data_IF_025217491936
#
_entry.id   IF_025217491936
#
_cell.length_a   1.000
_cell.length_b   1.000
_cell.length_c   1.000
_cell.angle_alpha   90.00
_cell.angle_beta   90.00
_cell.angle_gamma   90.00
#
_symmetry.space_group_name_H-M   'P 1'
#
loop_
_entity.id
_entity.type
_entity.pdbx_description
1 polymer ?
#
# COMPACT_ATOMS: atom_id res chain seq x y z
N UNK A 1 3.73 -10.38 -16.90
CA UNK A 1 2.06 -10.01 -16.96
C UNK A 1 1.41 -10.20 -15.96
N UNK A 2 1.75 -9.46 -14.76
CA UNK A 2 1.26 -9.59 -13.22
C UNK A 2 -0.37 -9.24 -13.09
N UNK A 3 -0.84 -9.84 -12.61
CA UNK A 3 -2.25 -9.72 -10.91
C UNK A 3 -3.23 -8.68 -11.59
N UNK A 4 -2.83 -7.86 -12.41
CA UNK A 4 -4.09 -6.79 -13.26
C UNK A 4 -5.52 -7.25 -13.60
N UNK A 5 -5.24 -8.88 -13.94
CA UNK A 5 -6.72 -9.41 -14.49
C UNK A 5 -7.43 -10.06 -13.00
N UNK A 6 -6.45 -10.50 -12.09
CA UNK A 6 -7.39 -11.26 -10.88
C UNK A 6 -8.80 -11.26 -10.40
N UNK A 7 -8.72 -9.82 -10.15
CA UNK A 7 -10.28 -9.19 -9.50
C UNK A 7 -11.08 -9.33 -10.85
N UNK A 8 -11.15 -9.23 -12.32
CA UNK A 8 -12.01 -9.17 -13.18
C UNK A 8 -12.42 -10.39 -13.66
N UNK A 9 -11.19 -11.47 -13.47
CA UNK A 9 -11.19 -13.03 -13.63
C UNK A 9 -12.28 -13.32 -12.51
N UNK A 10 -12.22 -12.87 -11.32
CA UNK A 10 -13.22 -13.40 -10.11
C UNK A 10 -14.62 -12.68 -10.43
N UNK A 11 -14.82 -11.96 -10.65
CA UNK A 11 -16.14 -11.19 -11.51
C UNK A 11 -16.55 -11.75 -12.56
N UNK A 12 -15.98 -12.16 -13.50
CA UNK A 12 -16.41 -13.27 -14.69
C UNK A 12 -16.50 -14.69 -14.11
N UNK A 13 -16.31 -15.51 -13.13
CA UNK A 13 -16.31 -16.07 -12.65
C UNK A 13 -17.45 -16.01 -11.49
N UNK A 14 -17.98 -15.68 -11.23
CA UNK A 14 -19.07 -15.30 -10.24
C UNK A 14 -20.21 -15.01 -11.40
N UNK A 15 -20.01 -14.65 -12.27
CA UNK A 15 -21.41 -14.11 -13.42
C UNK A 15 -21.90 -15.49 -13.74
N UNK A 16 -20.49 -16.43 -14.33
CA UNK A 16 -21.20 -17.38 -15.02
C UNK A 16 -21.86 -18.42 -13.71
N UNK A 17 -21.13 -18.61 -12.73
CA UNK A 17 -21.91 -19.23 -11.33
C UNK A 17 -23.38 -18.70 -10.84
N UNK A 18 -24.21 -17.33 -10.86
CA UNK A 18 -25.31 -16.82 -11.22
C UNK A 18 -25.88 -17.21 -12.69
N UNK A 19 -25.50 -17.36 -13.59
CA UNK A 19 -26.10 -17.72 -14.73
C UNK A 19 -26.30 -16.11 -15.54
N UNK A 20 -25.69 -14.87 -15.18
CA UNK A 20 -26.17 -14.10 -15.61
C UNK A 20 -25.17 -13.79 -17.00
N UNK A 21 -25.57 -14.32 -17.85
CA UNK A 21 -25.11 -14.43 -19.24
C UNK A 21 -24.48 -12.96 -20.09
N UNK A 22 -25.89 -12.47 -20.19
CA UNK A 22 -25.83 -11.50 -20.81
C UNK A 22 -24.63 -10.11 -20.01
N UNK A 23 -24.40 -10.00 -18.66
CA UNK A 23 -23.61 -9.16 -18.54
C UNK A 23 -21.95 -9.72 -19.19
N UNK A 24 -21.95 -11.22 -18.28
CA UNK A 24 -20.58 -12.00 -18.86
C UNK A 24 -19.88 -11.34 -19.88
N UNK A 25 -20.81 -11.90 -20.82
CA UNK A 25 -20.31 -11.78 -22.48
C UNK A 25 -19.74 -10.26 -22.86
N UNK A 26 -20.94 -9.39 -22.21
CA UNK A 26 -20.04 -7.43 -22.40
C UNK A 26 -18.92 -7.70 -21.35
N UNK A 27 -18.40 -8.06 -20.38
CA UNK A 27 -17.55 -7.63 -19.47
C UNK A 27 -16.39 -8.70 -19.97
N UNK A 28 -16.19 -9.61 -20.58
CA UNK A 28 -15.37 -10.40 -21.30
C UNK A 28 -15.03 -9.81 -22.95
N UNK A 29 -16.20 -9.32 -23.28
CA UNK A 29 -15.64 -7.90 -24.43
C UNK A 29 -14.73 -6.54 -24.25
N UNK A 30 -15.44 -6.34 -23.54
CA UNK A 30 -14.66 -4.85 -22.96
C UNK A 30 -13.56 -5.65 -22.24
N UNK A 31 -13.22 -6.84 -21.61
CA UNK A 31 -11.85 -7.28 -21.07
C UNK A 31 -10.97 -7.03 -21.95
N UNK A 32 -11.13 -7.67 -23.03
CA UNK A 32 -10.49 -8.17 -24.42
C UNK A 32 -9.83 -9.53 -23.90
N UNK A 33 -10.56 -10.20 -23.30
CA UNK A 33 -10.68 -11.38 -23.13
C UNK A 33 -10.59 -12.81 -23.74
N UNK A 34 -9.45 -13.56 -23.63
CA UNK A 34 -9.71 -14.69 -25.12
C UNK A 34 -10.08 -15.64 -24.48
N UNK A 35 -11.03 -16.42 -26.04
CA UNK A 35 -11.83 -17.52 -25.13
C UNK A 35 -11.05 -18.67 -24.10
N UNK A 36 -9.82 -18.88 -24.71
CA UNK A 36 -8.67 -19.96 -24.18
C UNK A 36 -8.99 -19.34 -22.91
N UNK A 37 -8.16 -18.37 -22.47
CA UNK A 37 -8.20 -17.51 -21.21
C UNK A 37 -9.61 -17.68 -20.35
N UNK A 38 -10.71 -17.47 -20.68
CA UNK A 38 -11.85 -17.15 -19.93
C UNK A 38 -12.77 -18.11 -20.06
N UNK A 39 -12.27 -20.38 -20.97
CA UNK A 39 -12.48 -21.29 -20.65
C UNK A 39 -11.70 -21.84 -19.15
N UNK A 40 -10.30 -21.38 -19.28
CA UNK A 40 -9.51 -22.19 -18.22
C UNK A 40 -9.85 -21.40 -16.51
N UNK A 41 -10.59 -20.44 -16.69
CA UNK A 41 -11.52 -20.21 -15.55
C UNK A 41 -11.95 -20.73 -14.55
N UNK A 42 -11.24 -20.90 -13.61
CA UNK A 42 -11.94 -22.36 -12.25
C UNK A 42 -10.94 -22.32 -11.40
N UNK A 43 -11.15 -20.65 -11.10
CA UNK A 43 -10.68 -20.31 -9.57
C UNK A 43 -11.09 -20.80 -8.25
N UNK A 44 -10.66 -21.40 -6.88
CA UNK A 44 -11.34 -22.35 -6.21
C UNK A 44 -11.90 -21.11 -5.66
N UNK A 45 -13.37 -22.01 -4.92
CA UNK A 45 -14.14 -20.98 -4.40
C UNK A 45 -13.53 -20.08 -3.19
N UNK A 46 -12.71 -20.81 -2.37
CA UNK A 46 -12.21 -20.14 -1.24
C UNK A 46 -11.27 -18.90 -1.53
N UNK A 47 -10.52 -18.85 -3.06
CA UNK A 47 -9.82 -17.74 -3.49
C UNK A 47 -10.55 -16.89 -3.90
N UNK A 48 -11.44 -17.20 -4.69
CA UNK A 48 -12.54 -16.13 -5.31
C UNK A 48 -13.44 -15.37 -4.17
N UNK A 49 -13.57 -16.01 -3.12
CA UNK A 49 -14.18 -15.21 -1.62
C UNK A 49 -13.29 -14.63 -1.38
N UNK A 50 -11.88 -14.90 -1.22
CA UNK A 50 -10.73 -13.95 -0.77
C UNK A 50 -10.61 -12.99 -1.44
N UNK A 51 -10.70 -13.14 -2.90
CA UNK A 51 -10.43 -11.87 -4.05
C UNK A 51 -11.21 -10.55 -3.27
N UNK A 52 -12.66 -11.40 -3.72
CA UNK A 52 -14.09 -10.41 -3.60
C UNK A 52 -14.40 -9.66 -2.28
N UNK A 53 -13.53 -10.43 -0.83
CA UNK A 53 -13.39 -10.10 0.14
C UNK A 53 -12.08 -9.12 0.41
N UNK A 54 -11.04 -9.23 -0.38
CA UNK A 54 -9.81 -8.71 -0.20
C UNK A 54 -10.23 -6.90 -0.81
N UNK A 55 -11.29 -6.80 -1.83
CA UNK A 55 -12.00 -5.50 -2.45
C UNK A 55 -12.62 -4.72 -0.99
N UNK A 56 -13.39 -5.57 -0.81
CA UNK A 56 -14.42 -5.26 0.78
C UNK A 56 -13.78 -4.60 1.90
N UNK A 57 -12.68 -5.10 2.13
CA UNK A 57 -12.12 -4.78 3.03
C UNK A 57 -10.77 -3.94 3.25
N UNK A 58 -10.46 -3.54 2.13
CA UNK A 58 -9.86 -2.58 1.53
C UNK A 58 -11.29 -1.02 1.53
N UNK A 59 -12.46 -0.69 1.22
CA UNK A 59 -13.19 -0.48 1.26
C UNK A 59 -13.89 -0.26 2.56
N UNK A 60 -13.92 -0.90 3.57
CA UNK A 60 -13.93 -0.90 5.13
C UNK A 60 -13.15 0.44 5.75
N UNK A 61 -13.90 1.57 5.96
CA UNK A 61 -13.06 2.55 6.47
C UNK A 61 -12.53 2.38 8.17
N UNK A 62 -13.33 1.69 8.72
CA UNK A 62 -13.33 1.02 10.03
C UNK A 62 -12.09 0.49 10.15
N UNK A 63 -11.58 -0.31 9.73
CA UNK A 63 -10.10 -1.26 9.55
C UNK A 63 -8.96 -0.23 9.77
N UNK A 64 -8.82 0.96 9.08
CA UNK A 64 -7.80 1.32 8.88
C UNK A 64 -6.94 2.08 10.03
N UNK A 65 -7.26 2.17 11.40
CA UNK A 65 -7.04 2.76 12.48
C UNK A 65 -6.69 1.63 12.99
N UNK A 66 -7.29 0.93 12.94
CA UNK A 66 -7.08 -0.31 13.81
C UNK A 66 -5.30 -0.82 13.19
N UNK A 67 -6.01 -0.90 11.95
CA UNK A 67 -4.69 -2.21 11.06
C UNK A 67 -3.63 -0.79 11.48
N UNK A 68 -3.60 0.33 11.32
CA UNK A 68 -1.95 1.35 11.92
C UNK A 68 -1.86 1.14 12.98
N UNK A 69 -2.65 0.91 14.03
CA UNK A 69 -2.03 1.26 15.59
C UNK A 69 -1.38 -0.79 15.77
N UNK A 70 -1.70 -1.45 15.02
CA UNK A 70 -1.15 -2.50 14.82
C UNK A 70 0.36 -2.37 14.49
N UNK A 71 0.51 -1.59 13.10
CA UNK A 71 2.17 -1.77 12.39
C UNK A 71 2.70 -1.22 13.31
N UNK A 72 1.92 0.26 13.92
CA UNK A 72 2.74 1.15 15.23
C UNK A 72 2.99 0.32 16.34
N UNK A 73 2.30 -0.98 16.83
CA UNK A 73 3.07 -1.65 17.75
C UNK A 73 3.71 -2.91 17.26
N UNK A 74 3.75 -3.33 16.46
CA UNK A 74 5.07 -3.85 15.43
C UNK A 74 6.16 -3.38 15.30
N UNK A 75 6.46 -2.21 15.00
CA UNK A 75 7.88 -1.62 15.09
C UNK A 75 8.24 -1.26 16.63
N UNK A 76 7.14 -0.61 17.66
CA UNK A 76 7.50 -0.22 19.13
C UNK A 76 8.39 -1.55 19.82
N UNK A 77 7.30 -2.74 19.39
CA UNK A 77 8.08 -4.07 20.05
C UNK A 77 8.88 -4.53 19.12
N UNK A 78 10.21 -4.04 18.56
CA UNK A 78 10.68 -4.71 17.84
C UNK A 78 12.05 -4.01 18.39
N UNK A 79 13.30 -5.17 18.11
CA UNK A 79 14.63 -4.89 18.59
C UNK A 79 15.05 -3.74 18.25
N UNK A 80 15.80 -2.42 19.11
CA UNK A 80 16.39 -1.74 18.61
C UNK A 80 16.89 -1.14 17.09
N UNK A 81 17.89 -2.73 16.92
CA UNK A 81 18.78 -2.11 15.68
C UNK A 81 17.89 -2.99 14.56
N UNK A 82 16.19 -3.17 15.00
CA UNK A 82 15.53 -3.53 13.29
C UNK A 82 14.99 -2.09 13.70
N UNK A 83 14.31 -1.69 14.79
CA UNK A 83 13.45 -0.75 15.02
C UNK A 83 13.06 0.49 14.24
N UNK A 84 14.70 1.02 14.40
CA UNK A 84 14.68 2.27 13.37
C UNK A 84 14.37 2.54 11.77
N UNK A 85 15.14 0.35 11.18
CA UNK A 85 14.75 0.55 9.81
C UNK A 85 13.03 0.28 9.39
N UNK A 86 12.22 -0.61 10.58
CA UNK A 86 10.94 -0.50 10.17
C UNK A 86 10.32 0.52 10.40
N UNK A 87 10.19 1.55 11.23
CA UNK A 87 9.83 2.37 11.32
C UNK A 87 9.77 3.51 10.56
N UNK A 88 11.04 3.25 9.07
CA UNK A 88 10.57 3.85 7.80
C UNK A 88 9.24 3.87 7.09
N UNK A 89 8.56 2.48 7.66
CA UNK A 89 7.71 2.23 7.03
C UNK A 89 6.12 2.78 7.16
N UNK A 90 6.47 3.58 8.32
CA UNK A 90 5.20 4.28 9.62
C UNK A 90 4.75 4.85 8.40
N UNK A 91 5.11 6.48 8.22
CA UNK A 91 4.74 7.17 7.42
C UNK A 91 4.42 6.50 5.83
N UNK A 92 4.89 6.39 5.21
CA UNK A 92 4.59 5.74 3.77
C UNK A 92 3.18 5.07 3.89
N UNK A 93 2.99 4.28 4.75
CA UNK A 93 1.55 3.55 5.25
C UNK A 93 0.77 4.59 5.45
N UNK A 94 1.19 5.78 6.73
CA UNK A 94 0.08 6.29 6.72
C UNK A 94 -0.78 6.71 5.45
N UNK A 95 0.50 8.09 5.39
CA UNK A 95 -0.21 8.69 3.77
C UNK A 95 -0.71 7.69 2.47
N UNK A 96 -0.37 6.58 2.17
CA UNK A 96 -1.12 5.45 1.45
C UNK A 96 -2.70 5.08 2.10
N UNK A 97 -2.83 5.50 3.36
CA UNK A 97 -3.95 5.11 4.02
C UNK A 97 -4.93 6.32 4.39
N UNK A 98 -4.49 7.36 4.40
CA UNK A 98 -4.94 8.74 4.35
C UNK A 98 -5.19 8.43 2.83
N UNK A 99 -4.83 8.38 1.75
CA UNK A 99 -5.06 9.12 0.57
C UNK A 99 -6.18 8.10 -0.39
N UNK A 100 -6.18 6.81 0.62
CA UNK A 100 -7.54 5.49 -0.02
C UNK A 100 -8.69 5.85 0.55
N UNK A 101 -8.85 6.00 1.95
CA UNK A 101 -9.34 6.62 2.15
C UNK A 101 -10.30 7.81 1.92
N UNK A 102 -9.47 8.53 1.13
CA UNK A 102 -10.25 10.21 0.42
C UNK A 102 -10.73 9.41 -1.28
N UNK A 103 -9.82 8.81 -1.66
CA UNK A 103 -10.09 7.92 -3.22
C UNK A 103 -11.33 7.03 -3.33
N UNK A 104 -12.09 6.46 -2.06
CA UNK A 104 -13.12 5.53 -1.67
C UNK A 104 -14.38 6.42 -1.03
N UNK A 105 -13.71 7.82 -1.19
CA UNK A 105 -15.10 8.90 -0.84
C UNK A 105 -14.98 8.72 1.27
N UNK A 106 -14.18 7.97 1.77
CA UNK A 106 -14.47 7.89 3.22
C UNK A 106 -13.97 9.19 3.90
N UNK A 107 -14.25 10.32 3.48
CA UNK A 107 -13.71 11.52 3.55
C UNK A 107 -13.29 11.62 5.05
N UNK A 108 -14.71 11.75 6.05
CA UNK A 108 -14.59 11.31 7.56
C UNK A 108 -13.51 11.29 8.04
N UNK A 109 -13.61 9.54 7.78
CA UNK A 109 -12.35 8.94 8.28
C UNK A 109 -10.92 8.92 7.71
N UNK A 110 -10.99 9.66 6.91
CA UNK A 110 -9.88 10.75 6.44
C UNK A 110 -9.16 11.25 7.38
N UNK A 111 -9.63 12.37 7.33
CA UNK A 111 -9.79 13.38 8.56
C UNK A 111 -9.11 12.98 10.27
N UNK A 112 -10.16 12.13 10.42
CA UNK A 112 -10.20 11.23 11.62
C UNK A 112 -9.13 10.79 11.89
N UNK A 113 -8.36 9.84 10.91
CA UNK A 113 -7.09 9.25 10.70
C UNK A 113 -6.11 10.24 10.49
N UNK A 114 -6.43 11.11 9.88
CA UNK A 114 -4.86 11.99 9.73
C UNK A 114 -5.25 13.39 10.94
N UNK A 115 -6.28 13.75 11.70
CA UNK A 115 -6.00 14.34 13.38
C UNK A 115 -5.36 13.62 14.36
N UNK A 116 -5.37 11.89 14.03
CA UNK A 116 -5.18 10.97 15.24
C UNK A 116 -3.77 10.83 15.19
N UNK A 117 -3.39 10.75 13.91
CA UNK A 117 -1.92 9.98 13.47
C UNK A 117 -0.84 10.90 12.94
N UNK A 118 -1.36 11.64 12.24
CA UNK A 118 -0.63 13.10 11.51
C UNK A 118 0.66 13.78 12.42
N UNK A 119 -0.17 14.06 14.00
CA UNK A 119 1.06 14.72 14.49
C UNK A 119 2.30 13.92 15.31
N UNK A 120 2.09 12.58 14.75
CA UNK A 120 2.71 11.43 15.68
C UNK A 120 4.17 11.00 14.49
N UNK A 121 3.87 11.47 13.55
CA UNK A 121 4.92 11.93 12.55
C UNK A 121 5.94 12.58 13.00
N UNK A 122 7.50 11.83 11.78
CA UNK A 122 8.68 12.55 12.43
C UNK A 122 8.36 13.88 11.48
N UNK A 123 9.25 14.88 12.27
CA UNK A 123 9.23 16.60 11.91
C UNK A 123 9.46 16.81 10.46
N UNK A 124 10.21 16.33 9.97
CA UNK A 124 10.44 16.36 8.41
C UNK A 124 9.20 15.99 7.79
N UNK A 125 8.17 14.81 8.29
CA UNK A 125 7.09 14.33 7.26
C UNK A 125 6.22 15.93 7.93
N UNK A 126 6.05 16.66 8.34
CA UNK A 126 4.70 17.70 8.97
C UNK A 126 4.74 18.95 7.70
N UNK A 127 5.66 19.12 7.34
CA UNK A 127 5.41 20.32 6.01
C UNK A 127 4.56 19.55 4.90
N UNK A 128 5.16 18.45 4.85
CA UNK A 128 4.03 17.70 3.32
C UNK A 128 3.01 17.45 3.88
N UNK A 129 2.71 16.79 5.03
CA UNK A 129 1.16 16.52 5.44
C UNK A 129 0.75 17.71 5.92
N UNK A 130 0.86 19.05 6.04
CA UNK A 130 0.04 20.08 5.89
C UNK A 130 -0.08 20.25 4.19
N UNK A 131 0.64 19.93 3.25
CA UNK A 131 -0.09 19.99 1.94
C UNK A 131 -1.07 19.03 1.68
N UNK A 132 -0.65 17.93 2.23
CA UNK A 132 -1.63 17.14 1.85
C UNK A 132 -3.04 16.74 2.73
N UNK A 133 -3.58 17.77 3.56
CA UNK A 133 -4.50 18.01 4.65
C UNK A 133 -5.32 18.44 3.86
N UNK A 134 -4.74 19.45 2.70
CA UNK A 134 -5.96 20.14 1.90
C UNK A 134 -6.88 19.67 0.80
N UNK A 135 -6.05 18.09 0.50
CA UNK A 135 -6.77 17.17 0.05
C UNK A 135 -7.85 16.52 0.62
N UNK A 136 -9.05 16.64 0.72
CA UNK A 136 -10.01 16.49 1.15
C UNK A 136 -11.38 15.85 0.76
N UNK A 137 -11.07 15.62 -0.54
CA UNK A 137 -11.84 14.65 -1.43
C UNK A 137 -11.33 14.12 -2.80
N UNK A 138 -11.52 13.14 -3.60
CA UNK A 138 -10.94 12.42 -4.44
C UNK A 138 -10.86 13.19 -5.44
N UNK A 139 -11.80 14.21 -5.99
CA UNK A 139 -11.69 14.78 -7.04
C UNK A 139 -10.17 16.15 -7.20
N UNK A 140 -9.46 16.43 -5.95
CA UNK A 140 -8.29 17.07 -5.72
C UNK A 140 -7.05 16.20 -5.55
N UNK A 141 -7.38 15.19 -5.93
CA UNK A 141 -5.93 14.33 -5.95
C UNK A 141 -5.08 14.54 -6.84
N UNK A 142 -5.52 15.02 -8.58
CA UNK A 142 -5.45 15.71 -9.48
C UNK A 142 -4.86 16.93 -9.76
N UNK A 143 -5.49 17.81 -8.45
CA UNK A 143 -5.00 18.94 -8.67
C UNK A 143 -3.63 19.56 -7.56
N UNK A 144 -2.76 17.93 -6.83
CA UNK A 144 -2.41 18.34 -5.78
C UNK A 144 -1.15 17.75 -6.26
N UNK A 145 0.09 18.19 -6.74
CA UNK A 145 1.15 17.39 -7.07
C UNK A 145 1.94 16.13 -6.03
N UNK A 146 1.81 17.00 -4.64
CA UNK A 146 1.78 15.88 -4.02
C UNK A 146 1.20 14.65 -3.58
N UNK A 147 0.03 14.87 -3.84
CA UNK A 147 -1.25 13.31 -3.57
C UNK A 147 -1.24 12.81 -5.01
N UNK A 148 -1.05 13.45 -6.01
CA UNK A 148 -0.39 12.82 -7.62
C UNK A 148 0.82 11.83 -7.15
N UNK A 149 2.13 12.73 -6.50
CA UNK A 149 3.40 11.93 -6.58
C UNK A 149 2.58 10.57 -5.78
N UNK A 150 1.75 10.56 -4.48
CA UNK A 150 1.94 9.87 -4.06
C UNK A 150 0.93 8.64 -4.30
N UNK A 151 0.23 8.99 -4.85
CA UNK A 151 -0.51 8.23 -5.47
C UNK A 151 -0.40 6.76 -6.59
N UNK A 152 0.70 7.90 -7.28
CA UNK A 152 1.01 6.93 -8.87
C UNK A 152 2.83 6.29 -8.46
N UNK A 153 3.73 6.86 -7.99
CA UNK A 153 4.73 6.27 -7.64
C UNK A 153 4.81 4.99 -6.11
N UNK A 154 5.73 4.25 -5.79
CA UNK A 154 5.69 3.58 -4.45
C UNK A 154 7.34 4.08 -3.94
N UNK A 155 6.85 4.21 -2.40
CA UNK A 155 7.67 5.04 -1.82
C UNK A 155 8.86 3.89 -1.46
N UNK A 156 10.33 3.96 -1.47
CA UNK A 156 11.35 3.52 -1.09
C UNK A 156 11.89 3.42 0.00
N UNK A 157 11.75 2.08 0.55
CA UNK A 157 12.32 1.85 2.40
C UNK A 157 13.13 1.07 1.78
N UNK A 158 14.65 1.17 2.62
CA UNK A 158 15.71 -0.18 2.54
C UNK A 158 15.55 -0.80 4.37
N UNK A 159 15.86 -1.68 4.25
CA UNK A 159 15.46 -2.80 5.30
C UNK A 159 16.89 -3.69 4.99
N UNK A 160 17.31 -3.83 6.60
CA UNK A 160 18.27 -5.00 6.55
C UNK A 160 17.30 -6.63 6.08
N UNK A 161 18.40 -7.40 6.45
CA UNK A 161 17.80 -9.18 6.01
C UNK A 161 16.69 -9.38 7.39
N UNK A 162 17.47 -8.98 8.22
CA UNK A 162 16.76 -9.41 9.54
C UNK A 162 15.26 -8.44 9.48
N UNK A 163 15.17 -7.04 9.06
CA UNK A 163 14.36 -6.32 9.30
C UNK A 163 12.96 -6.60 8.30
N UNK A 164 13.80 -6.99 7.19
CA UNK A 164 12.50 -7.80 5.83
C UNK A 164 12.52 -9.02 6.59
N UNK A 165 12.76 -9.46 7.03
CA UNK A 165 12.48 -10.99 7.53
C UNK A 165 11.36 -10.97 8.59
N UNK A 166 11.49 -10.25 9.33
CA UNK A 166 10.31 -9.91 10.47
C UNK A 166 8.86 -9.12 9.93
N UNK A 167 9.43 -8.70 8.92
CA UNK A 167 8.13 -7.66 8.13
C UNK A 167 7.29 -8.55 7.52
N UNK A 168 7.86 -9.40 6.90
CA UNK A 168 7.64 -11.02 6.48
C UNK A 168 6.62 -11.44 7.57
N UNK A 169 7.15 -11.80 8.27
CA UNK A 169 6.64 -12.77 9.55
C UNK A 169 5.46 -11.76 9.83
N UNK A 170 5.31 -10.55 10.08
CA UNK A 170 4.03 -9.63 10.51
C UNK A 170 3.03 -9.90 9.83
N UNK A 171 3.71 -9.80 8.15
CA UNK A 171 2.63 -9.53 7.70
C UNK A 171 1.60 -11.24 7.16
N UNK A 172 2.46 -12.24 7.35
CA UNK A 172 1.99 -13.20 7.12
C UNK A 172 1.02 -14.02 8.14
N UNK A 173 1.21 -13.15 9.88
CA UNK A 173 0.24 -13.29 11.00
C UNK A 173 -0.94 -12.41 10.44
N UNK A 174 -1.04 -10.86 9.85
CA UNK A 174 -1.94 -10.07 9.50
C UNK A 174 -2.45 -10.79 8.63
N UNK A 175 -3.25 -11.70 8.49
CA UNK A 175 -3.95 -12.47 7.50
C UNK A 175 -5.42 -11.99 7.23
N UNK A 176 -5.88 -11.52 8.40
CA UNK A 176 -7.57 -11.37 8.39
C UNK A 176 -6.86 -9.62 8.12
N UNK A 177 -6.47 -8.66 8.52
CA UNK A 177 -5.92 -7.49 7.84
C UNK A 177 -5.66 -7.38 6.84
N UNK A 178 -5.77 -7.30 5.71
CA UNK A 178 -5.49 -7.24 4.28
C UNK A 178 -4.87 -5.91 3.91
N UNK A 179 -5.77 -4.77 4.39
CA UNK A 179 -5.17 -3.21 4.19
C UNK A 179 -3.88 -3.26 3.90
N UNK A 180 -2.70 -3.27 5.32
CA UNK A 180 -1.59 -3.31 5.33
C UNK A 180 -0.56 -4.33 4.14
N UNK A 181 -0.80 -5.21 4.17
CA UNK A 181 -0.36 -6.46 3.41
C UNK A 181 -0.93 -5.53 2.01
N UNK A 182 -1.89 -5.12 1.74
CA UNK A 182 -2.06 -4.80 0.33
C UNK A 182 -1.09 -3.45 0.08
N UNK A 183 -1.19 -2.48 0.88
CA UNK A 183 -0.47 -1.39 1.13
C UNK A 183 1.22 -1.25 0.74
N UNK A 184 1.60 -2.11 1.65
CA UNK A 184 3.18 -2.66 1.52
C UNK A 184 3.17 -3.08 0.18
N UNK A 185 2.44 -4.03 -0.22
CA UNK A 185 2.98 -4.90 -1.58
C UNK A 185 2.65 -3.99 -3.15
N UNK A 186 1.85 -3.01 -2.78
CA UNK A 186 1.22 -1.75 -4.04
C UNK A 186 1.91 -0.38 -3.80
N UNK A 187 2.54 -0.37 -2.88
CA UNK A 187 2.75 1.15 -2.96
C UNK A 187 4.24 1.38 -2.13
N UNK A 188 4.44 0.10 -1.49
CA UNK A 188 5.70 0.22 -1.26
C UNK A 188 7.45 -0.91 -1.57
N UNK A 189 8.15 0.02 -2.07
CA UNK A 189 9.26 -0.94 -2.62
C UNK A 189 10.43 -1.16 -1.44
N UNK A 190 9.89 -2.28 -0.98
CA UNK A 190 11.07 -2.71 0.13
C UNK A 190 12.67 -3.02 -0.72
N UNK A 191 13.57 -2.40 -0.42
CA UNK A 191 15.02 -2.85 -0.84
C UNK A 191 16.16 -3.62 0.28
N UNK A 192 16.55 -4.74 0.18
CA UNK A 192 16.95 -5.06 1.23
C UNK A 192 18.47 -5.18 0.98
N UNK A 193 19.48 -4.56 1.66
CA UNK A 193 21.08 -4.28 2.19
C UNK A 193 21.29 -5.48 3.37
N UNK A 194 22.83 -5.51 2.36
CA UNK A 194 23.48 -6.91 3.31
C UNK A 194 24.03 -6.61 4.39
N UNK A 195 24.28 -5.05 4.94
CA UNK A 195 24.72 -4.45 6.00
C UNK A 195 24.08 -5.36 7.38
N UNK A 196 24.32 -5.09 8.69
CA UNK A 196 23.93 -5.28 9.66
C UNK A 196 22.41 -3.76 9.67
N UNK A 197 21.86 -4.09 10.73
CA UNK A 197 20.67 -3.35 10.75
C UNK A 197 21.04 -1.54 11.20
N UNK A 198 20.29 -0.58 10.32
CA UNK A 198 20.67 0.50 10.33
C UNK A 198 20.65 1.78 12.29
N UNK A 199 21.68 2.63 12.22
CA UNK A 199 21.25 3.26 13.70
C UNK A 199 20.46 4.40 13.37
N UNK A 200 19.53 4.67 14.09
CA UNK A 200 18.75 5.90 14.16
C UNK A 200 18.93 7.43 13.38
N UNK A 201 19.98 7.17 13.50
CA UNK A 201 21.43 8.24 13.06
C UNK A 201 21.48 8.13 11.52
N UNK A 202 22.27 6.91 11.18
CA UNK A 202 22.19 6.39 10.05
C UNK A 202 20.55 6.32 9.20
N UNK A 203 19.89 5.66 9.38
CA UNK A 203 18.34 6.61 8.80
C UNK A 203 18.14 7.64 8.39
N UNK A 204 18.20 8.58 9.29
CA UNK A 204 18.08 9.75 9.40
C UNK A 204 19.06 10.45 8.19
N UNK A 205 19.81 9.84 7.80
CA UNK A 205 21.01 10.39 6.91
C UNK A 205 20.09 10.56 5.66
N UNK A 206 19.40 8.97 4.96
CA UNK A 206 18.88 8.57 4.11
C UNK A 206 17.52 9.10 3.88
N UNK A 207 16.46 9.16 4.82
CA UNK A 207 15.29 9.40 4.99
C UNK A 207 15.26 11.06 4.79
N UNK A 208 13.66 11.46 4.50
CA UNK A 208 13.21 12.58 4.20
C UNK A 208 13.38 13.39 2.77
N UNK A 209 13.20 12.00 1.44
CA UNK A 209 13.21 12.11 0.34
C UNK A 209 12.04 12.02 0.42
N UNK A 210 11.25 12.53 -1.07
CA UNK A 210 9.33 12.98 -1.32
C UNK A 210 8.87 11.33 -0.99
N UNK A 211 9.42 10.18 -1.97
CA UNK A 211 9.06 9.11 -2.19
C UNK A 211 9.81 8.33 -0.66
N UNK A 212 10.44 8.39 0.31
CA UNK A 212 11.50 7.84 1.24
C UNK A 212 12.71 7.84 0.77
N UNK A 213 13.36 7.11 0.84
CA UNK A 213 14.49 6.50 1.02
C UNK A 213 15.49 6.76 -1.13
N UNK A 214 16.43 7.46 -0.86
CA UNK A 214 17.33 7.49 -2.38
C UNK A 214 17.49 6.20 -3.14
N UNK A 215 17.01 5.77 -3.72
CA UNK A 215 17.34 4.26 -4.83
C UNK A 215 18.69 4.48 -5.01
N UNK A 216 20.00 3.12 -4.57
CA UNK A 216 20.80 2.90 -5.01
C UNK A 216 21.44 3.48 -6.85
N UNK A 217 20.24 3.11 -7.32
CA UNK A 217 20.48 3.05 -8.92
C UNK A 217 20.23 4.88 -9.05
N UNK A 218 19.53 5.35 -8.29
CA UNK A 218 19.65 6.67 -8.53
C UNK A 218 20.89 7.72 -8.27
N UNK A 219 21.57 7.21 -7.51
CA UNK A 219 23.45 7.55 -7.31
C UNK A 219 24.13 7.16 -8.97
N UNK A 220 23.46 6.21 -9.62
CA UNK A 220 24.52 6.01 -10.97
C UNK A 220 24.31 7.12 -12.34
N UNK A 221 23.35 7.60 -12.26
CA UNK A 221 22.74 8.73 -13.12
C UNK A 221 23.43 10.15 -12.77
N UNK A 222 23.58 10.54 -11.31
CA UNK A 222 24.15 12.13 -11.01
C UNK A 222 25.59 11.61 -11.35
N UNK A 223 26.18 10.86 -12.05
CA UNK A 223 27.66 10.82 -12.13
C UNK A 223 28.06 10.70 -13.73
N UNK A 224 26.65 10.81 -14.75
CA UNK A 224 27.13 10.71 -16.22
C UNK A 224 25.98 12.06 -16.59
N UNK A 225 26.30 13.02 -16.57
CA UNK A 225 26.04 14.52 -17.11
C UNK A 225 27.39 15.46 -17.05
#
# INVERSE_FOLDING_TARGET
>A
MGDKNTPLLAVLQLLRKYNLKGTEDILRKEASLGDVEYENLDLPEVELASILTAHHTESDPYSYEFAYDTLKKFVENSLDINKHELSTLLYPVFVHMYLLLIIYDHNEHAVNFLEKFGTEQEDYCQEDLKRLSIVKHKDQIKGNELAEIYSTNKFVVQLSRDASSQLKRFLHEQKSSTVIINIINNHIQVEVHDGPGRTQAQVRATTGGILGEATRNGMYHIYLD
#
